data_IF_763249015593
#
_entry.id   IF_763249015593
#
_cell.length_a   1.000
_cell.length_b   1.000
_cell.length_c   1.000
_cell.angle_alpha   90.00
_cell.angle_beta   90.00
_cell.angle_gamma   90.00
#
_symmetry.space_group_name_H-M   'P 1'
#
loop_
_entity.id
_entity.type
_entity.pdbx_description
1 polymer ?
#
# COMPACT_ATOMS: atom_id res chain seq x y z
N UNK A 1 5.81 -15.12 1.23
CA UNK A 1 5.34 -14.24 -0.07
C UNK A 1 4.96 -14.04 -1.38
N UNK A 2 5.83 -14.99 -1.94
CA UNK A 2 5.84 -15.77 -3.07
C UNK A 2 4.31 -16.47 -3.88
N UNK A 3 3.43 -17.11 -2.74
CA UNK A 3 2.22 -17.87 -3.08
C UNK A 3 1.12 -17.04 -2.66
N UNK A 4 1.57 -15.84 -1.43
CA UNK A 4 0.74 -14.72 -1.30
C UNK A 4 0.58 -13.99 -2.91
N UNK A 5 1.34 -13.49 -3.24
CA UNK A 5 1.63 -12.98 -4.47
C UNK A 5 1.16 -13.46 -5.95
N UNK A 6 1.47 -14.80 -5.84
CA UNK A 6 0.23 -15.67 -6.92
C UNK A 6 -1.49 -15.93 -6.51
N UNK A 7 -1.58 -15.79 -5.57
CA UNK A 7 -2.61 -16.30 -4.73
C UNK A 7 -3.55 -14.71 -5.25
N UNK A 8 -3.05 -13.45 -5.02
CA UNK A 8 -3.60 -11.95 -4.88
C UNK A 8 -3.60 -11.81 -6.76
N UNK A 9 -2.52 -12.55 -7.26
CA UNK A 9 -2.90 -11.87 -9.01
C UNK A 9 -3.47 -12.80 -9.38
N UNK A 10 -3.72 -14.15 -9.37
CA UNK A 10 -5.09 -15.17 -9.97
C UNK A 10 -6.09 -14.32 -9.80
N UNK A 11 -6.47 -14.11 -8.16
CA UNK A 11 -7.59 -13.26 -7.96
C UNK A 11 -7.88 -12.20 -8.36
N UNK A 12 -6.86 -10.96 -8.80
CA UNK A 12 -7.21 -10.02 -9.49
C UNK A 12 -7.98 -10.36 -11.01
N UNK A 13 -7.07 -10.99 -11.70
CA UNK A 13 -7.43 -11.70 -12.95
C UNK A 13 -8.48 -12.16 -13.38
N UNK A 14 -9.26 -13.08 -11.93
CA UNK A 14 -10.69 -13.75 -12.08
C UNK A 14 -11.56 -12.52 -11.71
N UNK A 15 -11.08 -11.48 -10.69
CA UNK A 15 -11.99 -10.11 -10.40
C UNK A 15 -12.26 -9.51 -11.83
N UNK A 16 -11.39 -9.16 -12.64
CA UNK A 16 -11.70 -8.45 -13.48
C UNK A 16 -12.32 -9.04 -14.50
N UNK A 17 -12.13 -10.44 -15.05
CA UNK A 17 -13.37 -11.29 -16.00
C UNK A 17 -14.62 -11.81 -14.99
N UNK A 18 -14.96 -11.36 -13.89
CA UNK A 18 -16.05 -10.97 -13.22
C UNK A 18 -16.97 -9.94 -13.31
N UNK A 19 -16.32 -8.57 -13.82
CA UNK A 19 -16.52 -7.66 -14.05
C UNK A 19 -16.49 -6.74 -12.60
N UNK A 20 -16.02 -7.33 -11.37
CA UNK A 20 -15.88 -7.19 -9.93
C UNK A 20 -16.03 -5.77 -9.60
N UNK A 21 -16.27 -4.48 -9.10
CA UNK A 21 -16.16 -3.10 -8.74
C UNK A 21 -15.44 -3.22 -8.02
N UNK A 22 -14.89 -3.20 -6.53
CA UNK A 22 -13.92 -3.06 -5.38
C UNK A 22 -12.93 -3.83 -5.40
N UNK A 23 -12.94 -5.33 -5.71
CA UNK A 23 -12.27 -6.65 -5.27
C UNK A 23 -10.80 -5.99 -6.39
N UNK A 24 -10.74 -5.96 -7.75
CA UNK A 24 -9.64 -5.74 -8.38
C UNK A 24 -8.47 -4.48 -8.03
N UNK A 25 -9.12 -3.61 -7.65
CA UNK A 25 -8.69 -2.20 -6.53
C UNK A 25 -7.95 -2.70 -5.49
N UNK A 26 -8.65 -3.54 -4.29
CA UNK A 26 -8.29 -4.44 -3.06
C UNK A 26 -7.33 -5.23 -3.39
N UNK A 27 -7.11 -5.69 -4.72
CA UNK A 27 -5.96 -7.04 -5.09
C UNK A 27 -4.96 -6.18 -5.28
N UNK A 28 -5.16 -5.37 -5.96
CA UNK A 28 -4.11 -4.50 -6.20
C UNK A 28 -3.26 -3.75 -5.55
N UNK A 29 -4.16 -3.25 -4.08
CA UNK A 29 -3.31 -2.63 -3.11
C UNK A 29 -2.77 -3.91 -2.43
N UNK A 30 -2.95 -4.92 -2.02
CA UNK A 30 -2.57 -6.24 -1.66
C UNK A 30 -1.47 -6.69 -2.68
N UNK A 31 -1.35 -7.00 -3.60
CA UNK A 31 -0.14 -6.86 -4.75
C UNK A 31 0.99 -5.82 -3.83
N UNK A 32 0.82 -4.62 -4.22
CA UNK A 32 2.08 -3.79 -4.18
C UNK A 32 2.47 -3.79 -2.57
N UNK A 33 1.35 -4.02 -1.56
CA UNK A 33 1.97 -4.05 -0.50
C UNK A 33 2.92 -5.44 0.08
N UNK A 34 2.42 -6.94 -0.64
CA UNK A 34 3.24 -7.91 -0.86
C UNK A 34 4.64 -7.40 -1.54
N UNK A 35 4.58 -7.08 -2.88
CA UNK A 35 5.65 -6.72 -3.20
C UNK A 35 6.59 -6.18 -2.46
N UNK A 36 6.70 -5.06 -1.72
CA UNK A 36 7.69 -4.19 -0.85
C UNK A 36 7.76 -5.05 0.18
N UNK A 37 6.62 -5.74 0.53
CA UNK A 37 6.75 -6.79 1.90
C UNK A 37 8.51 -7.69 1.40
N UNK A 38 7.64 -8.47 0.33
CA UNK A 38 8.76 -9.60 -0.03
C UNK A 38 10.48 -8.74 -0.48
N UNK A 39 10.50 -7.61 -0.86
CA UNK A 39 11.63 -6.52 -1.13
C UNK A 39 12.38 -6.40 0.76
N UNK A 40 11.48 -6.45 1.69
CA UNK A 40 12.00 -5.95 3.00
C UNK A 40 12.73 -7.04 3.43
N UNK A 41 11.73 -8.37 2.93
CA UNK A 41 12.22 -9.78 3.90
C UNK A 41 13.19 -10.14 3.26
N UNK A 42 13.70 -9.96 1.80
CA UNK A 42 14.90 -10.62 1.04
C UNK A 42 16.21 -9.62 1.16
N UNK A 43 15.99 -8.42 1.80
CA UNK A 43 16.87 -7.43 2.34
C UNK A 43 17.07 -7.81 3.64
N UNK A 44 16.66 -8.12 4.61
CA UNK A 44 16.98 -8.57 6.29
C UNK A 44 18.09 -9.20 6.22
N UNK A 45 19.09 -8.91 6.86
CA UNK A 45 19.09 -7.57 8.14
C UNK A 45 19.41 -6.49 7.53
N UNK A 46 20.02 -6.64 6.66
CA UNK A 46 20.47 -5.71 5.56
C UNK A 46 19.72 -4.48 4.96
N UNK A 47 20.02 -3.49 4.98
CA UNK A 47 18.93 -2.56 4.08
C UNK A 47 19.95 -2.22 2.68
N UNK A 48 21.22 -2.33 2.75
CA UNK A 48 21.98 -2.06 1.57
C UNK A 48 22.73 -3.15 1.79
N UNK A 49 22.98 -4.21 0.86
CA UNK A 49 24.07 -5.34 1.08
C UNK A 49 25.01 -5.09 0.31
N UNK A 50 26.33 -5.88 0.46
CA UNK A 50 26.06 -6.47 1.99
C UNK A 50 26.60 -5.81 3.32
N UNK A 51 26.73 -5.47 3.37
CA UNK A 51 27.90 -4.44 4.72
C UNK A 51 26.84 -3.30 5.82
N UNK A 52 25.24 -2.73 5.40
CA UNK A 52 25.08 -2.04 6.01
C UNK A 52 23.78 -3.22 6.47
N UNK A 53 23.86 -3.30 7.83
CA UNK A 53 22.50 -3.06 8.45
C UNK A 53 21.89 -1.90 8.82
N UNK A 54 20.12 -2.53 8.88
CA UNK A 54 18.92 -1.73 9.47
C UNK A 54 19.52 -1.00 10.78
N UNK A 55 20.39 -1.37 11.56
CA UNK A 55 20.97 -0.94 12.73
C UNK A 55 22.41 -0.07 12.46
N UNK A 56 23.03 -0.51 12.16
CA UNK A 56 23.66 0.72 11.26
C UNK A 56 23.33 1.59 10.84
N UNK A 57 22.27 1.86 9.93
CA UNK A 57 21.79 2.95 9.11
C UNK A 57 20.74 3.20 9.84
N UNK A 58 20.25 3.17 11.44
CA UNK A 58 19.14 3.66 12.26
C UNK A 58 19.83 4.84 12.84
N UNK A 59 19.04 6.16 12.65
CA UNK A 59 19.30 7.49 13.39
C UNK A 59 19.10 7.63 14.87
N UNK A 60 19.56 8.16 15.89
CA UNK A 60 19.36 8.18 16.95
C UNK A 60 18.26 8.13 17.68
N UNK A 61 17.97 7.54 18.60
CA UNK A 61 16.58 7.04 19.63
C UNK A 61 16.06 8.32 19.48
N UNK A 62 16.07 9.47 20.16
CA UNK A 62 15.49 10.68 20.32
C UNK A 62 15.04 11.38 18.59
N UNK A 63 16.01 11.24 17.79
CA UNK A 63 15.33 11.83 16.18
C UNK A 63 14.09 10.96 15.60
N UNK A 64 14.33 9.13 15.89
CA UNK A 64 13.09 8.21 15.65
C UNK A 64 12.06 8.57 16.69
N UNK A 65 12.57 8.80 18.28
CA UNK A 65 11.04 8.88 18.59
C UNK A 65 9.90 10.23 18.29
N UNK A 66 10.82 11.54 17.56
CA UNK A 66 9.95 12.35 17.16
C UNK A 66 9.16 11.68 15.98
N UNK A 67 10.28 11.14 15.06
CA UNK A 67 9.48 10.86 13.92
C UNK A 67 8.49 10.15 13.70
N UNK A 68 8.52 9.20 14.86
CA UNK A 68 7.53 7.57 15.22
C UNK A 68 6.12 8.84 15.74
N UNK A 69 6.29 9.94 16.67
CA UNK A 69 5.14 10.17 16.99
C UNK A 69 4.37 11.56 15.92
N UNK A 70 5.40 12.10 14.85
CA UNK A 70 4.78 12.43 13.81
C UNK A 70 3.95 11.61 12.29
N UNK A 71 4.52 10.20 12.49
CA UNK A 71 4.20 9.55 11.73
C UNK A 71 3.01 9.04 12.52
N UNK A 72 2.76 8.76 13.57
CA UNK A 72 1.49 8.05 14.44
C UNK A 72 0.29 9.26 14.00
N UNK A 73 0.38 10.91 14.05
CA UNK A 73 -0.46 11.54 13.61
C UNK A 73 -1.08 11.83 12.31
N UNK A 74 0.66 11.67 11.14
CA UNK A 74 0.07 12.27 9.86
C UNK A 74 -0.19 10.67 9.14
N UNK A 75 -0.10 9.91 9.13
CA UNK A 75 -0.17 8.85 8.76
C UNK A 75 -1.92 8.15 9.01
N UNK A 76 -2.02 8.46 9.79
CA UNK A 76 -3.94 8.22 10.12
C UNK A 76 -4.79 9.41 9.26
N UNK A 77 -4.30 10.60 9.22
CA UNK A 77 -4.63 11.75 9.14
C UNK A 77 -4.87 11.95 7.39
N UNK A 78 -3.64 11.40 7.16
CA UNK A 78 -3.64 11.31 5.73
C UNK A 78 -4.70 10.03 4.99
N UNK A 79 -5.11 8.77 6.31
CA UNK A 79 -5.71 7.78 5.56
C UNK A 79 -6.97 8.09 5.75
N UNK A 80 -7.36 8.96 6.70
CA UNK A 80 -9.39 9.17 6.86
C UNK A 80 -9.56 10.43 5.54
N UNK A 81 -8.24 11.05 5.81
CA UNK A 81 -8.80 11.92 4.06
C UNK A 81 -8.80 11.58 3.08
N UNK A 82 -7.98 10.26 2.35
CA UNK A 82 -7.89 9.19 1.28
C UNK A 82 -9.31 8.26 1.32
N UNK A 83 -9.25 7.45 2.17
CA UNK A 83 -10.64 6.78 2.65
C UNK A 83 -11.84 8.15 2.06
N UNK A 84 -12.07 9.25 2.89
CA UNK A 84 -13.18 10.15 2.72
C UNK A 84 -13.03 10.75 1.55
N UNK A 85 -12.13 11.15 0.35
CA UNK A 85 -12.10 11.38 -0.74
C UNK A 85 -12.31 10.50 -1.34
N UNK A 86 -12.47 9.21 -1.51
CA UNK A 86 -13.11 8.11 -1.71
C UNK A 86 -14.44 7.61 -1.72
N UNK A 87 -14.95 7.99 0.01
CA UNK A 87 -16.13 8.18 -0.04
C UNK A 87 -17.39 8.91 -0.75
N UNK A 88 -16.81 10.52 -1.24
CA UNK A 88 -17.35 11.23 -1.35
C UNK A 88 -17.21 11.51 -2.86
N UNK A 89 -16.12 10.83 -3.56
CA UNK A 89 -16.61 10.46 -5.12
C UNK A 89 -16.23 9.15 -5.06
N UNK A 90 -17.27 8.44 -4.32
CA UNK A 90 -17.52 6.96 -5.04
C UNK A 90 -18.94 6.55 -5.91
N UNK A 91 -19.04 7.73 -6.42
CA UNK A 91 -20.27 7.75 -7.63
C UNK A 91 -19.87 7.21 -8.81
N UNK A 92 -20.89 6.71 -9.66
CA UNK A 92 -20.27 6.40 -10.59
C UNK A 92 -20.43 7.44 -11.45
N UNK A 93 -19.63 7.93 -12.84
CA UNK A 93 -19.91 9.00 -13.76
C UNK A 93 -20.47 8.19 -14.83
N UNK A 94 -21.75 8.69 -15.21
CA UNK A 94 -22.64 7.90 -16.67
C UNK A 94 -22.01 9.00 -17.49
N UNK A 95 -22.23 8.94 -18.64
CA UNK A 95 -22.01 9.59 -20.24
C UNK A 95 -22.94 10.55 -20.18
N UNK A 96 -24.36 10.44 -19.61
CA UNK A 96 -25.07 11.59 -19.37
C UNK A 96 -24.82 12.80 -18.58
N UNK A 97 -23.89 12.77 -17.53
CA UNK A 97 -23.23 13.83 -16.73
C UNK A 97 -22.58 14.76 -17.18
N UNK A 98 -22.04 14.30 -18.23
CA UNK A 98 -21.07 15.34 -18.78
C UNK A 98 -21.54 16.35 -20.32
N UNK A 99 -22.60 15.89 -20.60
CA UNK A 99 -23.46 16.77 -21.49
C UNK A 99 -24.57 17.99 -21.48
N UNK A 100 -23.98 18.96 -20.75
CA UNK A 100 -24.93 20.74 -21.08
C UNK A 100 -24.00 21.23 -21.59
#
# INVERSE_FOLDING_TARGET
VPVLVLLCAFGLLRSIQRYANYTPFLLTLALIFLGYSGLGISLWPNIIPPSVSIWEAASPPQSQGFTLVGALLIIPLILMYTAWSYYVFRGKVSAEDGYH
#
